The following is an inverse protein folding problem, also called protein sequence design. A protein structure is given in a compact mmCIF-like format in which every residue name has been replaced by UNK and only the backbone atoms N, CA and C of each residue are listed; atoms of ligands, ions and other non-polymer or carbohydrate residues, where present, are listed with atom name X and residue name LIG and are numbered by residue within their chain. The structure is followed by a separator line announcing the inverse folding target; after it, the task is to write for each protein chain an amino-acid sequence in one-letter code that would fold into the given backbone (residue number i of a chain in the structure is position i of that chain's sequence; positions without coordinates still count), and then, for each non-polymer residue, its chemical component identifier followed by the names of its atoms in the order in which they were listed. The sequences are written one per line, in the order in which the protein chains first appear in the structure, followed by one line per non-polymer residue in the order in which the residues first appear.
data_IF_862786348330
#
_entry.id   IF_862786348330
#
_cell.length_a   1.000
_cell.length_b   1.000
_cell.length_c   1.000
_cell.angle_alpha   90.00
_cell.angle_beta   90.00
_cell.angle_gamma   90.00
#
_symmetry.space_group_name_H-M   'P 1'
#
loop_
_entity.id
_entity.type
_entity.pdbx_description
1 polymer ?
#
# COMPACT_ATOMS: atom_id res chain seq x y z
N UNK A 1 5.05 20.98 -21.30
CA UNK A 1 4.26 19.60 -21.29
C UNK A 1 3.30 19.83 -22.55
N UNK A 2 3.85 18.17 -23.04
CA UNK A 2 2.71 18.26 -24.42
C UNK A 2 1.38 18.71 -24.31
N UNK A 3 0.94 19.02 -25.46
CA UNK A 3 -0.06 19.60 -25.80
C UNK A 3 -1.92 18.98 -25.82
N UNK A 4 -1.66 17.50 -25.29
CA UNK A 4 -2.65 16.72 -24.98
C UNK A 4 -3.07 16.12 -26.11
N UNK A 5 -2.00 16.29 -27.28
CA UNK A 5 -2.17 16.01 -28.65
C UNK A 5 -1.71 14.43 -28.63
N UNK A 6 -2.21 13.41 -29.03
CA UNK A 6 -1.81 11.63 -29.19
C UNK A 6 -0.62 12.08 -30.34
N UNK A 7 0.09 11.17 -30.27
CA UNK A 7 0.81 10.41 -31.04
C UNK A 7 1.04 9.26 -31.71
N UNK A 8 0.65 9.09 -33.02
CA UNK A 8 0.53 7.23 -33.54
C UNK A 8 1.71 6.58 -33.30
N UNK A 9 1.78 5.32 -32.81
CA UNK A 9 2.87 4.42 -32.57
C UNK A 9 3.52 5.01 -31.09
N UNK A 10 2.82 5.67 -30.47
CA UNK A 10 3.39 6.04 -28.62
C UNK A 10 3.27 5.09 -27.76
N UNK A 11 3.62 4.62 -26.97
CA UNK A 11 3.18 3.69 -25.64
C UNK A 11 2.72 4.50 -24.84
N UNK A 12 2.57 5.12 -24.70
CA UNK A 12 2.10 6.63 -23.76
C UNK A 12 0.79 7.34 -24.13
N UNK A 13 0.26 7.06 -25.45
CA UNK A 13 -0.56 8.14 -26.27
C UNK A 13 -0.15 9.19 -26.47
N UNK A 14 0.73 9.96 -26.01
CA UNK A 14 1.19 11.15 -26.07
C UNK A 14 3.03 11.10 -26.06
N UNK A 15 3.33 12.15 -26.35
CA UNK A 15 5.20 12.36 -26.28
C UNK A 15 5.60 12.77 -24.82
N UNK A 16 5.84 12.02 -23.83
CA UNK A 16 6.02 12.37 -22.60
C UNK A 16 7.28 13.24 -22.05
N UNK A 17 6.52 13.59 -20.86
CA UNK A 17 7.83 14.66 -19.96
C UNK A 17 8.94 14.06 -20.17
N UNK A 18 10.21 14.49 -20.48
CA UNK A 18 11.66 13.83 -19.92
C UNK A 18 12.01 14.94 -19.11
N UNK A 19 11.44 15.46 -17.83
CA UNK A 19 11.79 16.50 -16.64
C UNK A 19 11.64 15.63 -15.31
N UNK A 20 10.24 15.48 -15.58
CA UNK A 20 9.41 14.87 -14.76
C UNK A 20 9.80 13.54 -13.83
N UNK A 21 9.47 12.43 -15.23
CA UNK A 21 11.00 11.51 -14.42
C UNK A 21 11.45 11.41 -13.23
N UNK A 22 12.75 12.51 -13.78
CA UNK A 22 14.23 12.22 -13.41
C UNK A 22 13.63 12.54 -11.95
N UNK A 23 13.46 14.11 -12.02
CA UNK A 23 12.76 14.57 -10.71
C UNK A 23 12.38 13.18 -9.70
N UNK A 24 11.09 12.56 -9.94
CA UNK A 24 10.41 11.65 -9.32
C UNK A 24 11.61 10.49 -9.03
N UNK A 25 12.47 9.95 -9.64
CA UNK A 25 12.65 9.09 -9.51
C UNK A 25 14.22 9.74 -8.44
N UNK A 26 15.12 10.71 -8.77
CA UNK A 26 15.71 11.02 -7.41
C UNK A 26 14.66 11.48 -6.25
N UNK A 27 13.84 12.04 -6.10
CA UNK A 27 12.93 12.06 -4.62
C UNK A 27 12.68 10.57 -4.30
N UNK A 28 12.39 9.40 -4.69
CA UNK A 28 11.79 8.43 -4.37
C UNK A 28 13.49 8.04 -3.94
N UNK A 29 14.31 8.49 -4.68
CA UNK A 29 16.17 7.07 -3.97
C UNK A 29 16.58 7.96 -2.85
N UNK A 30 16.54 9.33 -2.69
CA UNK A 30 16.15 10.54 -1.41
C UNK A 30 15.74 9.46 -0.46
N UNK A 31 14.16 9.16 -0.76
CA UNK A 31 13.67 8.75 0.06
C UNK A 31 13.77 7.16 0.45
N UNK A 32 14.38 6.36 -0.46
CA UNK A 32 14.66 4.77 -0.08
C UNK A 32 16.34 5.01 0.86
N UNK A 33 17.08 5.61 0.03
CA UNK A 33 18.39 5.93 1.14
C UNK A 33 17.64 6.06 2.60
N UNK A 34 16.70 7.36 2.97
CA UNK A 34 16.38 7.49 4.01
C UNK A 34 15.49 6.37 4.77
N UNK A 35 14.70 5.90 3.89
CA UNK A 35 13.85 4.41 4.62
C UNK A 35 14.99 3.42 5.38
N UNK A 36 15.96 2.84 3.85
CA UNK A 36 17.23 2.13 4.63
C UNK A 36 17.87 2.40 5.76
N UNK A 37 18.41 3.75 5.94
CA UNK A 37 19.24 4.14 6.77
C UNK A 37 18.02 4.10 8.56
N UNK A 38 16.38 4.17 8.04
CA UNK A 38 16.20 4.21 9.55
C UNK A 38 15.68 3.09 9.86
N UNK A 39 15.62 1.73 8.57
CA UNK A 39 15.60 0.50 9.60
C UNK A 39 16.50 -0.16 10.09
N UNK A 40 17.79 -0.13 9.57
CA UNK A 40 18.66 -0.17 10.10
C UNK A 40 18.56 0.58 11.67
N UNK A 41 18.94 2.00 12.13
CA UNK A 41 19.22 2.77 13.00
C UNK A 41 18.06 2.17 13.81
N UNK A 42 16.90 2.23 13.69
CA UNK A 42 15.76 1.69 14.79
C UNK A 42 15.74 0.46 14.50
N UNK A 43 16.55 -0.55 14.56
CA UNK A 43 16.25 -2.10 14.19
C UNK A 43 14.58 -2.35 13.99
N UNK A 44 14.07 -1.58 12.84
CA UNK A 44 12.62 -1.79 12.68
C UNK A 44 12.50 -2.30 11.10
N UNK A 45 13.20 -3.11 10.35
CA UNK A 45 12.88 -3.43 9.29
C UNK A 45 11.71 -4.58 9.19
N UNK A 46 11.23 -5.04 10.23
CA UNK A 46 10.40 -6.26 10.53
C UNK A 46 9.12 -4.99 10.61
N UNK A 47 8.80 -4.05 11.17
CA UNK A 47 7.67 -3.07 11.12
C UNK A 47 7.51 -2.56 9.55
N UNK A 48 8.89 -1.40 9.12
CA UNK A 48 8.44 -0.58 8.27
C UNK A 48 9.44 -1.13 6.78
N UNK A 49 9.84 -2.22 6.94
CA UNK A 49 10.35 -3.27 5.44
C UNK A 49 9.87 -2.85 4.28
N UNK A 50 8.51 -2.68 4.33
CA UNK A 50 7.88 -2.55 2.57
C UNK A 50 8.14 -0.85 2.12
N UNK A 51 8.35 -0.49 3.25
CA UNK A 51 8.22 1.12 2.81
C UNK A 51 9.83 1.42 1.91
N UNK A 52 11.06 0.93 2.42
CA UNK A 52 12.41 1.23 1.26
C UNK A 52 11.95 0.24 0.13
N UNK A 53 11.31 -0.87 0.43
CA UNK A 53 11.48 -1.53 -0.94
C UNK A 53 10.65 -1.05 -1.62
N UNK A 54 9.62 -0.16 -1.68
CA UNK A 54 8.57 0.34 -2.34
C UNK A 54 9.49 1.47 -3.03
N UNK A 55 10.23 1.99 -2.08
CA UNK A 55 10.77 3.29 -2.93
C UNK A 55 12.06 3.32 -3.56
N UNK A 56 12.73 1.71 -3.38
CA UNK A 56 13.38 1.72 -4.57
C UNK A 56 12.74 1.29 -5.70
N UNK A 57 11.69 0.48 -5.86
CA UNK A 57 10.93 0.23 -6.52
C UNK A 57 10.24 1.22 -7.79
N UNK A 58 9.33 2.43 -6.82
CA UNK A 58 9.61 3.88 -7.39
C UNK A 58 11.16 4.25 -7.84
N UNK A 59 11.74 4.64 -7.58
CA UNK A 59 13.05 5.01 -7.86
C UNK A 59 13.17 3.99 -9.51
N UNK A 60 13.20 2.30 -9.68
CA UNK A 60 13.47 2.22 -10.44
C UNK A 60 12.64 2.36 -11.56
N UNK A 61 11.19 2.42 -11.22
CA UNK A 61 9.93 2.81 -12.14
C UNK A 61 10.00 3.63 -12.91
N UNK A 62 10.53 5.12 -12.09
CA UNK A 62 10.70 6.16 -12.88
C UNK A 62 12.19 6.16 -13.23
N UNK A 63 13.11 6.17 -13.28
CA UNK A 63 14.61 5.77 -14.12
C UNK A 63 13.90 5.16 -15.29
N UNK A 64 12.97 3.64 -15.52
CA UNK A 64 12.88 3.17 -16.81
C UNK A 64 11.71 4.16 -17.47
N UNK A 65 10.74 4.97 -16.50
CA UNK A 65 10.06 5.99 -17.39
C UNK A 65 10.59 6.96 -18.02
N UNK A 66 11.95 7.58 -17.16
CA UNK A 66 12.52 8.42 -18.12
C UNK A 66 13.28 7.79 -19.41
N UNK A 67 13.39 6.61 -19.46
CA UNK A 67 14.22 6.02 -20.40
C UNK A 67 12.82 6.13 -21.94
N UNK A 68 11.54 5.55 -21.04
CA UNK A 68 10.04 5.49 -22.24
C UNK A 68 9.95 6.69 -22.58
N UNK A 69 10.51 8.25 -21.76
CA UNK A 69 9.94 9.31 -22.19
C UNK A 69 11.18 10.03 -23.93
N UNK A 70 12.10 9.48 -23.40
CA UNK A 70 12.98 9.31 -25.05
C UNK A 70 12.71 8.48 -25.75
N UNK A 71 12.17 7.02 -25.45
CA UNK A 71 11.76 6.27 -26.49
C UNK A 71 10.55 5.74 -26.72
N UNK A 72 9.36 6.31 -26.40
CA UNK A 72 7.91 6.45 -26.80
C UNK A 72 7.60 5.99 -27.69
N UNK A 73 8.29 5.60 -28.61
CA UNK A 73 7.66 5.01 -29.87
C UNK A 73 7.95 3.71 -30.02
N UNK A 74 6.42 2.86 -30.74
CA UNK A 74 6.09 1.06 -30.46
C UNK A 74 7.77 0.55 -30.86
N UNK A 75 8.25 -0.21 -30.34
CA UNK A 75 9.50 -1.23 -30.60
C UNK A 75 9.39 -2.36 -29.31
N UNK A 76 9.93 -3.60 -29.76
CA UNK A 76 9.35 -5.09 -28.80
C UNK A 76 10.48 -4.42 -27.55
N UNK A 77 11.61 -3.88 -27.29
CA UNK A 77 12.30 -3.39 -26.66
C UNK A 77 11.71 -1.87 -25.56
N UNK A 78 11.16 -1.01 -26.36
CA UNK A 78 10.84 0.15 -25.54
C UNK A 78 9.22 -0.77 -24.87
N UNK A 79 8.32 -1.65 -25.80
CA UNK A 79 7.42 -2.55 -24.80
C UNK A 79 7.83 -2.60 -23.49
N UNK A 80 8.94 -3.81 -23.06
CA UNK A 80 9.26 -3.96 -22.58
C UNK A 80 9.72 -3.26 -21.52
N UNK A 81 10.52 -2.09 -21.83
CA UNK A 81 10.61 -1.46 -20.73
C UNK A 81 9.36 -0.30 -20.00
N UNK A 82 8.84 0.29 -21.00
CA UNK A 82 7.32 0.42 -20.72
C UNK A 82 6.54 -0.01 -19.31
N UNK A 83 6.22 -1.58 -19.93
CA UNK A 83 5.81 -2.86 -19.12
C UNK A 83 6.42 -2.75 -17.81
N UNK A 84 7.56 -2.59 -17.60
CA UNK A 84 8.67 -2.59 -16.15
C UNK A 84 8.25 -1.48 -15.50
N UNK A 85 8.50 -0.28 -16.15
CA UNK A 85 8.32 0.71 -15.18
C UNK A 85 6.77 0.96 -15.12
N UNK A 86 5.59 0.52 -15.61
CA UNK A 86 4.13 0.43 -14.91
C UNK A 86 4.11 -0.62 -13.97
N UNK A 87 4.71 -1.63 -13.94
CA UNK A 87 4.42 -2.54 -12.95
C UNK A 87 5.58 -1.72 -11.67
N UNK A 88 6.94 -1.82 -11.71
CA UNK A 88 7.16 -0.67 -10.78
C UNK A 88 6.44 -0.10 -9.85
N UNK A 89 5.67 1.23 -10.59
CA UNK A 89 5.23 2.47 -10.13
C UNK A 89 4.05 1.86 -9.87
N UNK A 90 3.09 0.49 -9.93
CA UNK A 90 2.02 0.38 -9.81
C UNK A 90 1.79 -0.74 -8.76
N UNK A 91 2.76 -1.39 -8.24
CA UNK A 91 2.53 -2.74 -7.21
C UNK A 91 3.02 -2.09 -6.35
N UNK A 92 3.61 -0.75 -5.65
CA UNK A 92 4.19 0.13 -5.03
C UNK A 92 2.58 0.33 -3.73
N UNK A 93 1.92 1.10 -4.58
CA UNK A 93 0.08 1.50 -3.50
C UNK A 93 -0.05 0.51 -2.23
N UNK A 94 -0.77 -0.86 -3.60
CA UNK A 94 -1.10 -1.91 -3.08
C UNK A 94 -0.40 -2.43 -1.88
N UNK A 95 1.14 -2.13 -1.71
CA UNK A 95 2.56 -2.75 -0.76
C UNK A 95 2.27 -2.00 0.54
N UNK A 96 2.01 -0.73 0.20
CA UNK A 96 2.49 0.68 0.99
C UNK A 96 1.28 0.34 2.09
N UNK A 97 -0.31 0.22 1.17
CA UNK A 97 -1.80 -0.57 1.84
C UNK A 97 -1.21 -1.60 3.12
N UNK A 98 -0.59 -2.53 2.48
CA UNK A 98 -0.57 -3.47 3.27
C UNK A 98 0.77 -3.15 4.64
N UNK A 99 1.84 -2.30 4.22
CA UNK A 99 2.47 -2.07 4.92
C UNK A 99 1.62 -0.92 6.59
N UNK A 100 0.75 -0.42 5.71
CA UNK A 100 -0.69 0.27 6.63
C UNK A 100 -1.49 -0.72 7.49
N UNK A 101 -1.56 -1.59 7.10
CA UNK A 101 -2.27 -2.96 7.69
C UNK A 101 -1.37 -3.29 8.87
N UNK A 102 -0.06 -3.23 8.62
CA UNK A 102 0.93 -3.78 9.42
C UNK A 102 0.66 -3.19 10.62
N UNK A 103 1.13 -2.19 10.38
CA UNK A 103 1.18 -1.32 11.30
C UNK A 103 0.31 -1.03 12.04
N UNK A 104 -0.93 -1.02 11.62
CA UNK A 104 -2.44 -0.52 12.37
C UNK A 104 -2.05 -2.08 13.46
N UNK A 105 -2.16 -3.25 12.90
CA UNK A 105 -1.42 -4.46 13.40
C UNK A 105 -0.79 -4.27 14.63
N UNK A 106 0.01 -3.89 14.60
CA UNK A 106 1.27 -3.82 15.63
C UNK A 106 0.86 -2.37 16.83
N UNK A 107 -0.36 -1.29 16.24
CA UNK A 107 -1.05 -0.95 17.60
C UNK A 107 -1.69 -1.52 17.91
N UNK A 108 -2.73 -2.50 17.16
CA UNK A 108 -3.60 -3.53 18.13
C UNK A 108 -2.37 -4.18 19.38
N UNK A 109 -1.61 -4.77 18.84
CA UNK A 109 -0.69 -5.46 19.80
C UNK A 109 -0.21 -4.50 21.08
N UNK A 110 -0.30 -3.35 20.76
CA UNK A 110 0.40 -2.32 21.89
C UNK A 110 -0.72 -1.81 22.68
N UNK A 111 -1.63 -1.80 22.10
CA UNK A 111 -3.22 -1.52 23.18
C UNK A 111 -4.81 -2.92 22.38
N UNK A 112 -4.52 -3.67 22.99
CA UNK A 112 -5.12 -5.21 22.69
C UNK A 112 -6.60 -4.88 23.42
N UNK A 113 -7.16 -4.42 24.29
CA UNK A 113 -8.03 -3.61 25.25
C UNK A 113 -8.94 -3.41 24.10
N UNK A 114 -9.08 -2.38 23.83
CA UNK A 114 -9.69 -1.42 22.59
C UNK A 114 -9.89 -2.06 20.95
N UNK A 115 -9.18 -3.18 20.79
CA UNK A 115 -9.18 -3.35 19.51
C UNK A 115 -9.98 -3.61 18.64
N UNK A 116 -10.83 -3.26 17.54
CA UNK A 116 -12.11 -3.69 16.89
C UNK A 116 -11.96 -5.27 16.50
N UNK A 117 -10.63 -5.51 16.21
CA UNK A 117 -10.56 -6.92 15.87
C UNK A 117 -8.52 -7.37 16.43
N UNK A 118 -8.93 -8.85 16.61
CA UNK A 118 -7.86 -9.56 17.35
C UNK A 118 -6.50 -8.87 16.09
N UNK A 119 -5.43 -8.50 16.86
CA UNK A 119 -4.34 -8.07 16.72
C UNK A 119 -3.29 -8.72 15.49
N UNK A 120 -3.47 -10.14 15.79
CA UNK A 120 -2.82 -11.36 14.97
C UNK A 120 -3.54 -11.53 13.63
N UNK A 121 -5.05 -10.66 13.28
CA UNK A 121 -5.71 -11.10 12.32
C UNK A 121 -6.02 -9.54 11.45
N UNK A 122 -5.44 -8.62 11.85
CA UNK A 122 -5.07 -7.65 10.98
C UNK A 122 -4.59 -7.36 9.76
N UNK A 123 -3.24 -8.07 9.74
CA UNK A 123 -2.08 -8.78 8.32
C UNK A 123 -3.17 -9.29 7.61
N UNK A 124 -3.92 -10.56 8.48
CA UNK A 124 -4.50 -12.11 8.04
C UNK A 124 -5.48 -11.48 7.13
N UNK A 125 -6.03 -10.67 7.25
CA UNK A 125 -7.88 -10.46 6.66
C UNK A 125 -7.33 -9.36 5.68
N UNK A 126 -6.40 -8.38 6.08
CA UNK A 126 -6.21 -7.20 4.85
C UNK A 126 -5.76 -7.75 4.31
N UNK A 127 -4.28 -8.52 4.13
CA UNK A 127 -3.36 -9.08 3.78
C UNK A 127 -4.24 -10.04 2.36
N UNK A 128 -5.17 -11.23 2.99
CA UNK A 128 -5.35 -11.89 2.17
C UNK A 128 -6.54 -11.25 1.14
N UNK A 129 -7.35 -9.93 1.76
CA UNK A 129 -8.76 -9.54 0.66
C UNK A 129 -7.72 -8.47 -0.18
N UNK A 130 -6.36 -7.82 0.15
CA UNK A 130 -5.34 -7.11 -0.56
C UNK A 130 -5.22 -8.43 -1.95
N UNK A 131 -4.45 -9.20 -1.19
CA UNK A 131 -4.07 -10.63 -2.56
C UNK A 131 -5.09 -11.30 -3.16
N UNK A 132 -6.70 -11.06 -3.05
CA UNK A 132 -7.45 -11.32 -3.61
C UNK A 132 -8.00 -10.03 -4.79
N UNK A 133 -7.70 -8.72 -4.47
CA UNK A 133 -7.80 -7.79 -5.25
C UNK A 133 -6.69 -7.53 -6.15
N UNK A 134 -5.32 -7.72 -6.15
CA UNK A 134 -4.54 -7.85 -6.76
C UNK A 134 -4.65 -9.27 -7.82
N UNK A 135 -4.94 -10.04 -7.19
CA UNK A 135 -5.00 -11.42 -8.15
C UNK A 135 -6.22 -11.11 -9.40
N UNK A 136 -7.29 -10.61 -8.82
CA UNK A 136 -8.39 -9.86 -9.68
C UNK A 136 -8.13 -8.88 -10.55
N UNK A 137 -7.14 -8.09 -10.42
CA UNK A 137 -6.63 -7.13 -11.23
C UNK A 137 -5.45 -7.45 -11.80
N UNK A 138 -4.30 -8.61 -11.54
CA UNK A 138 -3.83 -8.85 -12.73
C UNK A 138 -3.99 -9.46 -13.78
N UNK A 139 -5.30 -10.14 -13.34
CA UNK A 139 -5.92 -11.18 -14.47
C UNK A 139 -6.77 -10.42 -15.48
N UNK A 140 -7.53 -9.14 -14.62
CA UNK A 140 -8.15 -7.96 -15.70
C UNK A 140 -7.23 -7.31 -16.45
N UNK A 141 -5.91 -6.57 -15.99
CA UNK A 141 -4.83 -6.41 -17.35
C UNK A 141 -4.41 -7.06 -18.01
N UNK A 142 -4.25 -7.99 -17.46
CA UNK A 142 -3.30 -9.28 -18.50
C UNK A 142 -4.49 -9.65 -19.44
N UNK A 143 -6.07 -9.77 -19.40
CA UNK A 143 -6.82 -10.08 -20.23
C UNK A 143 -7.36 -8.70 -21.09
N UNK A 144 -6.89 -7.97 -20.71
CA UNK A 144 -7.56 -6.48 -21.20
C UNK A 144 -6.55 -6.03 -22.35
N UNK A 145 -5.21 -6.63 -21.82
CA UNK A 145 -4.05 -6.22 -22.72
C UNK A 145 -3.51 -7.11 -23.83
N UNK A 146 -3.99 -8.50 -23.90
CA UNK A 146 -3.55 -9.03 -24.25
C UNK A 146 -4.78 -9.13 -26.11
N UNK A 147 -3.90 -8.75 -27.12
CA UNK A 147 -4.34 -9.02 -28.82
C UNK A 147 -4.34 -10.09 -29.18
N UNK A 148 -4.55 -11.29 -28.97
CA UNK A 148 -4.55 -12.63 -28.81
C UNK A 148 -5.70 -13.12 -27.96
N UNK A 149 -6.73 -12.28 -27.43
CA UNK A 149 -7.72 -13.00 -26.64
C UNK A 149 -8.70 -12.10 -27.25
N UNK A 150 -10.01 -12.97 -27.12
CA UNK A 150 -11.11 -12.38 -28.11
C UNK A 150 -11.68 -10.90 -27.32
N UNK A 151 -13.05 -10.47 -28.45
CA UNK A 151 -13.48 -9.29 -27.78
C UNK A 151 -14.03 -9.50 -26.45
N UNK A 152 -14.97 -10.35 -25.89
CA UNK A 152 -15.60 -11.13 -25.20
C UNK A 152 -14.51 -11.26 -23.65
N UNK A 153 -13.27 -11.83 -24.23
CA UNK A 153 -12.12 -11.76 -23.16
C UNK A 153 -11.56 -10.50 -22.76
N UNK A 154 -11.08 -9.51 -23.78
CA UNK A 154 -10.68 -8.13 -23.25
C UNK A 154 -11.73 -7.28 -22.46
N UNK A 155 -12.95 -7.35 -22.52
CA UNK A 155 -14.38 -6.76 -21.88
C UNK A 155 -14.15 -7.39 -20.60
N UNK A 156 -13.84 -8.87 -20.41
CA UNK A 156 -14.31 -9.69 -19.29
C UNK A 156 -13.13 -8.69 -18.52
N UNK A 157 -11.53 -8.62 -19.29
CA UNK A 157 -10.63 -8.36 -18.68
C UNK A 157 -11.00 -6.99 -17.84
N UNK A 158 -11.37 -5.63 -18.69
CA UNK A 158 -11.58 -4.07 -18.44
C UNK A 158 -12.82 -4.56 -16.75
N UNK A 159 -13.90 -5.19 -16.95
CA UNK A 159 -14.56 -5.67 -15.97
C UNK A 159 -13.92 -5.57 -14.66
N UNK A 160 -13.21 -6.99 -14.97
CA UNK A 160 -12.59 -7.16 -13.44
C UNK A 160 -11.14 -6.30 -13.02
N UNK A 161 -10.86 -5.39 -13.97
CA UNK A 161 -9.70 -4.36 -13.60
C UNK A 161 -10.70 -3.50 -12.53
N UNK A 162 -12.09 -2.91 -13.05
CA UNK A 162 -12.66 -2.11 -12.83
C UNK A 162 -13.56 -2.67 -10.79
N UNK A 163 -13.99 -3.75 -11.20
CA UNK A 163 -14.15 -4.79 -9.91
C UNK A 163 -13.06 -4.76 -8.90
N UNK A 164 -11.93 -4.79 -9.73
CA UNK A 164 -10.71 -4.70 -8.39
C UNK A 164 -10.50 -3.31 -8.02
N UNK A 165 -10.59 -2.05 -8.24
CA UNK A 165 -10.98 -1.04 -8.44
C UNK A 165 -11.55 -0.72 -7.12
N UNK A 166 -12.89 -1.02 -7.37
CA UNK A 166 -14.33 -0.99 -6.53
C UNK A 166 -13.90 -1.32 -5.29
N UNK A 167 -13.50 -3.18 -5.15
CA UNK A 167 -13.13 -3.72 -3.91
C UNK A 167 -12.19 -2.75 -3.31
N UNK A 168 -10.85 -2.67 -3.83
CA UNK A 168 -9.88 -1.72 -3.32
C UNK A 168 -10.22 -0.60 -2.21
N UNK A 169 -11.28 0.11 -3.26
CA UNK A 169 -12.15 1.57 -2.45
C UNK A 169 -12.69 0.92 -1.10
N UNK A 170 -13.65 0.00 -1.49
CA UNK A 170 -14.04 -0.40 -0.03
C UNK A 170 -13.59 -1.16 1.26
N UNK A 171 -12.21 -1.40 0.87
CA UNK A 171 -11.36 -2.56 1.90
C UNK A 171 -10.53 -1.14 2.48
N UNK A 172 -10.00 0.21 2.30
CA UNK A 172 -9.63 1.18 2.52
C UNK A 172 -10.64 1.80 3.46
N UNK A 173 -11.81 2.22 2.73
CA UNK A 173 -12.77 2.69 3.68
C UNK A 173 -13.20 1.96 5.00
N UNK A 174 -13.00 0.63 5.04
CA UNK A 174 -13.48 -0.37 5.96
C UNK A 174 -12.28 0.05 7.12
N UNK A 175 -11.14 -0.38 6.75
CA UNK A 175 -9.84 -0.01 7.41
C UNK A 175 -9.92 1.11 8.28
N UNK A 176 -10.31 2.75 7.61
CA UNK A 176 -10.13 3.50 7.82
C UNK A 176 -11.01 3.56 9.06
N UNK A 177 -12.38 3.29 9.16
CA UNK A 177 -13.56 2.94 9.99
C UNK A 177 -12.81 2.18 11.39
N UNK A 178 -12.12 1.02 10.78
CA UNK A 178 -11.83 0.19 12.26
C UNK A 178 -10.89 1.38 12.49
N UNK A 179 -9.81 1.59 11.99
CA UNK A 179 -8.87 2.64 13.28
C UNK A 179 -9.48 3.70 13.52
N UNK A 180 -10.77 4.29 13.14
CA UNK A 180 -11.43 5.63 14.01
C UNK A 180 -12.58 5.24 14.86
N UNK A 181 -12.65 3.65 14.84
CA UNK A 181 -13.50 2.90 16.42
C UNK A 181 -12.39 3.00 17.08
N UNK A 182 -11.19 2.32 16.73
CA UNK A 182 -10.20 2.09 17.69
C UNK A 182 -9.89 3.38 18.29
N UNK A 183 -9.60 4.29 17.11
CA UNK A 183 -9.06 5.75 18.18
C UNK A 183 -9.90 6.26 18.99
N UNK A 184 -11.77 6.37 18.61
CA UNK A 184 -12.13 6.51 19.59
C UNK A 184 -12.42 5.95 20.88
N UNK A 185 -12.21 4.69 20.66
CA UNK A 185 -12.03 3.96 22.02
C UNK A 185 -11.04 4.51 23.20
N UNK A 186 -9.27 4.15 22.39
CA UNK A 186 -8.71 4.90 23.40
C UNK A 186 -8.74 6.01 23.48
N UNK A 187 -9.34 7.22 22.88
CA UNK A 187 -9.25 8.49 23.24
C UNK A 187 -10.95 8.58 24.37
N UNK A 188 -12.14 7.69 24.39
CA UNK A 188 -12.74 7.53 25.46
C UNK A 188 -12.15 7.49 26.57
N UNK A 189 -11.35 5.97 26.85
CA UNK A 189 -10.35 5.85 27.83
C UNK A 189 -9.38 6.56 28.37
N UNK A 190 -9.09 8.35 27.86
CA UNK A 190 -8.21 8.56 28.06
C UNK A 190 -6.16 8.14 27.87
N UNK A 191 -6.31 7.10 26.52
CA UNK A 191 -4.86 6.63 26.29
C UNK A 191 -4.68 7.80 25.40
N UNK A 192 -3.48 8.56 25.63
CA UNK A 192 -3.21 9.25 24.96
C UNK A 192 -1.84 9.28 24.87
N UNK A 193 -1.25 7.93 24.77
CA UNK A 193 -0.09 7.95 24.34
C UNK A 193 0.83 8.45 23.17
N UNK A 194 2.03 9.20 22.68
CA UNK A 194 2.33 9.29 21.37
C UNK A 194 2.66 8.01 20.79
N UNK A 195 3.11 7.29 21.57
CA UNK A 195 3.09 5.23 21.21
C UNK A 195 2.02 5.10 19.86
N UNK A 196 0.72 5.37 20.29
CA UNK A 196 -0.78 5.41 19.29
C UNK A 196 -0.84 6.70 18.52
N UNK A 197 -1.21 7.81 19.46
CA UNK A 197 -1.68 8.54 18.58
C UNK A 197 -0.31 9.20 17.41
N UNK A 198 0.68 9.01 17.22
CA UNK A 198 1.15 9.62 16.46
C UNK A 198 0.86 8.82 15.19
N UNK A 199 1.52 7.61 15.39
CA UNK A 199 1.29 6.98 13.94
C UNK A 199 -0.28 6.67 13.54
N UNK A 200 -1.35 6.57 14.68
CA UNK A 200 -2.76 6.67 13.25
C UNK A 200 -2.92 8.08 13.42
N UNK A 201 -2.37 9.42 13.50
CA UNK A 201 -2.40 10.63 12.90
C UNK A 201 -1.51 10.11 10.98
N UNK A 202 -0.48 9.55 11.52
CA UNK A 202 0.08 8.88 10.10
C UNK A 202 -0.36 8.24 8.83
N UNK A 203 -0.92 7.30 9.55
CA UNK A 203 -1.97 6.59 9.11
C UNK A 203 -3.00 6.80 8.19
N UNK A 204 -4.13 7.68 8.82
CA UNK A 204 -4.49 8.58 8.60
C UNK A 204 -4.59 9.63 6.91
N UNK A 205 -3.50 9.97 7.30
CA UNK A 205 -3.03 10.80 6.41
C UNK A 205 -2.72 9.92 5.03
N UNK A 206 -1.79 8.39 5.28
CA UNK A 206 -1.51 7.45 4.02
C UNK A 206 -2.47 7.00 3.65
N UNK A 207 -3.35 6.79 4.58
CA UNK A 207 -4.69 5.88 3.70
C UNK A 207 -5.48 6.98 3.14
N UNK A 208 -5.58 8.41 3.61
CA UNK A 208 -6.46 9.20 2.47
C UNK A 208 -5.35 9.36 1.27
N UNK A 209 -3.95 9.81 1.09
CA UNK A 209 -3.22 9.71 -0.09
C UNK A 209 -3.48 8.65 -0.65
N UNK A 210 -3.31 7.36 -0.60
CA UNK A 210 -3.78 5.98 -1.15
C UNK A 210 -5.26 5.54 -1.78
N UNK A 211 -6.04 6.57 -0.83
CA UNK A 211 -7.50 6.62 -1.50
C UNK A 211 -7.99 7.43 -2.44
N UNK A 212 -7.43 8.97 -2.15
CA UNK A 212 -7.85 9.76 -3.87
C UNK A 212 -6.85 8.68 -5.06
N UNK A 213 -5.51 8.94 -4.55
CA UNK A 213 -5.04 7.80 -5.99
C UNK A 213 -6.09 6.77 -6.24
N UNK A 214 -6.30 5.17 -5.58
CA UNK A 214 -7.55 4.69 -6.08
C UNK A 214 -9.02 5.59 -6.61
N UNK A 215 -9.37 6.02 -6.56
CA UNK A 215 -10.64 7.23 -6.83
C UNK A 215 -10.33 7.46 -8.18
N UNK A 216 -8.99 8.28 -8.10
CA UNK A 216 -8.04 8.74 -9.70
C UNK A 216 -8.04 7.20 -10.48
N UNK A 217 -7.68 6.09 -10.32
CA UNK A 217 -7.21 5.26 -10.89
C UNK A 217 -8.77 4.53 -11.18
N UNK A 218 -9.60 4.31 -11.06
CA UNK A 218 -11.16 4.06 -10.97
C UNK A 218 -11.74 4.81 -11.89
N UNK A 219 -12.05 5.93 -11.21
CA UNK A 219 -12.07 7.16 -12.71
C UNK A 219 -11.48 6.87 -14.34
N UNK A 220 -10.49 6.89 -13.91
CA UNK A 220 -9.37 6.27 -15.72
C UNK A 220 -9.46 5.15 -15.92
N UNK A 221 -10.02 4.22 -15.67
CA UNK A 221 -10.39 2.68 -15.53
C UNK A 221 -11.79 2.95 -16.74
N UNK A 222 -12.83 3.55 -15.66
CA UNK A 222 -14.35 4.29 -16.08
C UNK A 222 -14.33 4.85 -17.66
N UNK A 223 -13.12 5.73 -17.51
CA UNK A 223 -13.08 6.42 -18.63
C UNK A 223 -12.84 5.60 -20.18
N UNK A 224 -13.06 5.75 -21.45
CA UNK A 224 -13.02 5.18 -22.70
C UNK A 224 -11.93 4.66 -22.87
N UNK A 225 -11.32 3.32 -22.42
CA UNK A 225 -10.04 3.12 -21.92
C UNK A 225 -9.56 2.29 -23.59
N UNK A 226 -10.40 2.07 -24.47
CA UNK A 226 -9.83 1.55 -25.57
C UNK A 226 -8.73 1.99 -26.32
N UNK A 227 -7.27 2.06 -26.16
CA UNK A 227 -6.09 2.35 -26.83
C UNK A 227 -6.09 1.71 -28.13
N UNK A 228 -6.35 2.41 -29.09
CA UNK A 228 -6.09 1.71 -30.59
C UNK A 228 -5.14 2.43 -31.17
N UNK A 229 -3.54 2.14 -30.96
CA UNK A 229 -1.86 2.71 -30.98
C UNK A 229 -2.08 3.51 -32.55
N UNK A 230 -2.90 3.03 -33.85
CA UNK A 230 -2.91 3.29 -34.65
C UNK A 230 -3.73 4.18 -35.48
N UNK A 231 -5.03 4.47 -34.85
CA UNK A 231 -5.93 5.24 -34.95
C UNK A 231 -6.21 6.67 -34.12
N UNK A 232 -5.44 7.70 -34.72
CA UNK A 232 -5.63 8.98 -34.49
C UNK A 232 -7.04 9.74 -34.21
N UNK A 233 -8.04 8.85 -34.38
CA UNK A 233 -9.50 9.60 -34.16
C UNK A 233 -9.90 8.93 -32.73
N UNK A 234 -9.48 7.71 -32.20
CA UNK A 234 -9.75 7.03 -31.34
C UNK A 234 -8.58 7.27 -30.11
N UNK A 235 -7.80 7.67 -30.60
CA UNK A 235 -7.03 8.59 -29.73
C UNK A 235 -7.24 9.99 -28.93
N UNK A 236 -8.13 10.56 -30.06
CA UNK A 236 -8.58 11.92 -29.41
C UNK A 236 -9.88 11.90 -28.59
N UNK A 237 -10.60 10.67 -28.73
CA UNK A 237 -11.68 10.24 -28.13
C UNK A 237 -11.73 9.55 -26.52
N UNK A 238 -9.97 9.76 -26.14
CA UNK A 238 -9.87 9.22 -24.88
C UNK A 238 -10.33 9.80 -24.07
N UNK A 239 -10.29 9.91 -22.85
CA UNK A 239 -10.50 10.75 -21.76
C UNK A 239 -9.53 11.68 -21.64
N UNK A 240 -9.73 12.76 -21.29
CA UNK A 240 -8.57 13.92 -21.04
C UNK A 240 -7.20 13.33 -19.94
N UNK A 241 -8.23 12.38 -18.96
CA UNK A 241 -7.07 11.68 -17.79
C UNK A 241 -6.04 10.71 -18.70
N UNK A 242 -5.84 10.24 -19.68
CA UNK A 242 -5.30 9.31 -20.52
C UNK A 242 -4.45 10.19 -21.31
N UNK A 243 -5.15 11.52 -21.95
CA UNK A 243 -4.39 12.34 -22.62
C UNK A 243 -3.03 13.36 -22.33
N UNK A 244 -3.75 14.13 -20.55
CA UNK A 244 -2.81 14.87 -19.83
C UNK A 244 -1.96 13.97 -19.15
N UNK A 245 -0.57 14.00 -19.56
CA UNK A 245 0.49 13.44 -18.61
C UNK A 245 0.50 14.17 -16.90
N UNK A 246 0.22 15.21 -16.96
CA UNK A 246 0.02 15.97 -15.62
C UNK A 246 -0.80 15.18 -14.75
N UNK A 247 -1.67 14.54 -14.85
CA UNK A 247 -2.67 13.83 -13.76
C UNK A 247 -1.87 12.67 -13.84
N UNK A 248 -1.29 12.06 -13.94
CA UNK A 248 -0.60 10.77 -13.46
C UNK A 248 0.34 11.36 -12.54
N UNK A 249 1.27 12.27 -12.59
CA UNK A 249 2.47 13.00 -11.97
C UNK A 249 1.64 13.37 -10.87
N UNK A 250 0.56 14.43 -10.46
CA UNK A 250 -0.38 15.16 -9.48
C UNK A 250 -0.55 13.57 -8.83
N UNK A 251 -1.91 12.76 -9.31
CA UNK A 251 -2.33 11.95 -8.36
C UNK A 251 -1.70 10.02 -8.26
N UNK A 252 -1.03 9.77 -9.01
CA UNK A 252 0.08 8.92 -8.97
C UNK A 252 1.00 9.44 -7.76
N UNK A 253 2.16 10.28 -8.72
CA UNK A 253 3.61 10.39 -8.46
C UNK A 253 3.89 10.96 -7.67
N UNK A 254 3.46 12.39 -7.38
CA UNK A 254 3.09 13.32 -5.94
C UNK A 254 1.90 13.00 -5.18
N UNK A 255 1.19 11.87 -4.81
CA UNK A 255 0.52 11.14 -3.52
C UNK A 255 1.75 10.11 -3.58
N UNK A 256 1.93 9.41 -4.06
CA UNK A 256 2.93 8.42 -3.28
C UNK A 256 4.28 8.98 -2.71
N UNK A 257 4.79 9.93 -3.56
CA UNK A 257 5.64 10.51 -2.58
C UNK A 257 5.40 11.00 -1.80
N UNK A 258 4.64 12.23 -1.49
CA UNK A 258 3.98 12.16 -0.26
C UNK A 258 3.75 11.28 0.92
N UNK A 259 3.31 10.20 0.21
CA UNK A 259 3.21 9.16 1.36
C UNK A 259 4.30 8.39 1.64
N UNK A 260 5.51 8.62 0.88
CA UNK A 260 6.73 8.06 1.41
C UNK A 260 7.65 8.81 2.39
N UNK A 261 7.54 10.31 2.11
CA UNK A 261 8.17 11.39 2.75
C UNK A 261 6.97 11.45 4.06
N UNK A 262 6.14 11.10 4.35
CA UNK A 262 4.85 10.80 5.29
C UNK A 262 5.80 9.82 6.31
N UNK A 263 6.02 8.64 5.72
CA UNK A 263 6.57 7.44 6.58
C UNK A 263 7.84 7.69 7.18
N UNK A 264 8.83 8.42 6.34
CA UNK A 264 10.08 8.90 6.23
C UNK A 264 10.12 9.63 7.87
N UNK A 265 8.90 10.73 7.58
CA UNK A 265 8.94 12.04 9.10
C UNK A 265 8.89 10.97 10.13
N UNK A 266 7.44 10.33 10.09
CA UNK A 266 7.09 9.93 11.07
C UNK A 266 7.38 8.33 11.09
N UNK A 267 8.38 8.20 11.12
CA UNK A 267 8.45 6.64 11.45
C UNK A 267 7.95 5.94 12.96
N UNK A 268 7.25 4.64 12.64
CA UNK A 268 6.64 4.09 13.71
C UNK A 268 7.44 3.27 15.00
N UNK A 269 8.47 2.69 14.13
CA UNK A 269 9.61 2.40 15.01
C UNK A 269 10.49 3.42 15.75
N UNK A 270 10.43 4.72 15.98
CA UNK A 270 10.71 5.70 16.97
C UNK A 270 9.57 5.55 18.04
N UNK A 271 8.42 5.31 18.32
CA UNK A 271 7.20 4.67 18.55
C UNK A 271 6.92 3.73 19.45
N UNK A 272 6.61 2.65 18.70
CA UNK A 272 6.24 1.39 18.87
C UNK A 272 7.43 0.21 19.29
N UNK A 273 7.08 -0.61 20.68
CA UNK A 273 8.00 -0.88 20.91
C UNK A 273 8.36 -1.89 19.92
N UNK A 274 9.45 -2.51 19.99
CA UNK A 274 10.29 -3.22 18.92
C UNK A 274 9.51 -4.84 19.13
N UNK A 275 9.62 -5.89 20.31
CA UNK A 275 8.75 -6.61 20.50
C UNK A 275 7.22 -6.37 20.50
N UNK A 276 6.33 -7.53 19.68
CA UNK A 276 5.15 -7.18 19.80
C UNK A 276 4.82 -7.84 20.96
N UNK A 277 5.38 -8.53 22.33
CA UNK A 277 4.67 -8.55 23.49
C UNK A 277 5.13 -8.13 24.52
N UNK A 278 5.47 -6.28 24.16
CA UNK A 278 5.24 -5.24 25.31
C UNK A 278 4.06 -4.76 24.69
N UNK A 279 2.70 -4.49 25.34
CA UNK A 279 1.26 -4.03 25.23
C UNK A 279 1.19 -3.08 26.31
N UNK A 280 0.44 -2.14 26.48
CA UNK A 280 0.19 -0.98 27.59
C UNK A 280 -0.38 -0.76 28.01
N UNK A 281 -0.56 -1.28 30.04
CA UNK A 281 -1.47 -1.44 30.74
C UNK A 281 -2.77 -0.23 30.94
N UNK A 282 -3.76 -0.73 32.01
CA UNK A 282 -5.10 0.31 31.24
C UNK A 282 -4.75 1.37 31.80
N UNK A 283 -3.65 1.60 32.66
CA UNK A 283 -3.42 2.98 33.09
C UNK A 283 -2.75 3.73 32.29
N UNK A 284 -2.46 3.57 30.78
CA UNK A 284 -2.07 4.37 29.43
C UNK A 284 -0.59 4.40 30.15
N UNK A 285 -0.20 3.98 30.58
CA UNK A 285 1.48 5.06 30.93
C UNK A 285 2.46 3.51 31.27
N UNK A 286 2.03 2.25 32.00
CA UNK A 286 3.09 1.05 32.04
C UNK A 286 3.50 0.53 30.74
N UNK A 287 4.06 -0.09 30.34
CA UNK A 287 4.67 -0.68 29.53
C UNK A 287 4.78 -1.99 29.99
N UNK A 288 4.12 -3.36 29.69
CA UNK A 288 3.78 -4.62 30.36
C UNK A 288 4.77 -5.45 29.14
N UNK A 289 5.71 -6.82 29.40
CA UNK A 289 5.97 -7.09 28.29
C UNK A 289 5.46 -9.27 28.98
N UNK A 290 4.59 -9.57 27.91
CA UNK A 290 3.79 -10.30 27.70
C UNK A 290 4.80 -11.84 27.70
N UNK A 291 4.49 -13.01 28.29
CA UNK A 291 5.48 -14.34 27.81
C UNK A 291 5.58 -14.78 26.59
N UNK A 292 6.92 -14.96 26.01
CA UNK A 292 7.55 -15.14 25.01
C UNK A 292 7.36 -16.90 24.62
N UNK A 293 6.26 -17.07 24.42
CA UNK A 293 6.29 -18.72 23.80
C UNK A 293 7.23 -18.68 22.58
N UNK A 294 8.16 -19.62 22.49
CA UNK A 294 9.08 -19.64 21.07
C UNK A 294 8.09 -20.76 19.96
N UNK A 295 8.54 -19.78 18.85
CA UNK A 295 7.97 -20.43 17.61
C UNK A 295 8.61 -21.51 17.16
N UNK A 296 8.47 -22.74 17.35
CA UNK A 296 8.91 -24.06 17.13
C UNK A 296 8.68 -24.76 15.82
N UNK A 297 7.70 -23.77 14.46
CA UNK A 297 7.59 -24.43 13.32
C UNK A 297 8.52 -24.29 12.27
N UNK A 298 9.19 -25.13 11.56
CA UNK A 298 10.07 -25.07 10.70
C UNK A 298 9.83 -23.94 9.53
N UNK A 299 11.25 -23.78 9.74
CA UNK A 299 11.35 -22.23 8.65
C UNK A 299 10.37 -22.41 7.30
N UNK A 300 10.46 -23.77 6.42
CA UNK A 300 9.64 -23.74 5.32
C UNK A 300 7.56 -22.86 5.81
N UNK A 301 7.31 -23.75 7.31
CA UNK A 301 5.87 -23.41 7.31
C UNK A 301 6.19 -21.97 7.79
N UNK A 302 6.51 -21.47 7.95
CA UNK A 302 6.77 -20.26 8.73
C UNK A 302 6.82 -18.89 7.32
N UNK A 303 7.75 -19.19 6.38
CA UNK A 303 7.51 -18.58 5.05
C UNK A 303 6.13 -18.67 4.38
N UNK A 304 5.84 -20.11 4.93
CA UNK A 304 4.31 -20.40 3.57
C UNK A 304 3.54 -19.73 4.68
N UNK A 305 3.40 -19.52 5.91
CA UNK A 305 2.27 -18.97 6.56
C UNK A 305 2.22 -17.15 6.45
N UNK A 306 3.83 -16.61 6.67
CA UNK A 306 3.48 -15.58 5.91
C UNK A 306 3.77 -15.01 4.38
N UNK A 307 3.88 -15.52 3.17
CA UNK A 307 2.98 -15.82 2.05
C UNK A 307 1.80 -16.30 1.93
N UNK A 308 0.87 -17.02 2.69
CA UNK A 308 -0.29 -16.79 2.59
C UNK A 308 -1.28 -16.21 3.44
N UNK A 309 -0.73 -14.81 4.12
CA UNK A 309 -1.40 -14.15 5.20
C UNK A 309 -1.84 -14.94 6.41
N UNK A 310 -1.09 -15.61 7.21
CA UNK A 310 -1.28 -16.44 7.56
C UNK A 310 -2.79 -17.52 7.71
N UNK A 311 -3.18 -17.74 6.76
CA UNK A 311 -4.55 -18.49 5.92
C UNK A 311 -3.93 -19.91 6.38
N UNK A 312 -2.57 -20.56 5.61
CA UNK A 312 -2.01 -21.58 5.55
C UNK A 312 -1.02 -21.74 6.78
N UNK A 313 -1.29 -22.78 7.51
CA UNK A 313 0.22 -23.33 8.62
C UNK A 313 -0.37 -22.44 9.85
N UNK A 314 -1.19 -22.01 10.33
CA UNK A 314 -1.40 -21.07 11.38
C UNK A 314 -0.97 -21.59 12.49
N UNK A 315 -0.01 -20.67 13.51
CA UNK A 315 0.12 -21.00 14.71
C UNK A 315 -1.27 -21.17 15.70
N UNK A 316 -1.80 -22.68 16.56
CA UNK A 316 -2.83 -22.58 17.11
C UNK A 316 -2.86 -22.06 18.15
N UNK A 317 -1.98 -20.71 18.80
CA UNK A 317 -2.21 -19.87 20.13
C UNK A 317 -3.20 -20.14 20.27
N UNK A 318 -3.82 -20.80 21.51
CA UNK A 318 -4.88 -20.32 22.53
C UNK A 318 -5.08 -19.25 22.88
N UNK A 319 -6.21 -18.80 22.99
CA UNK A 319 -6.39 -17.37 23.93
C UNK A 319 -5.45 -16.68 24.80
N UNK A 320 -4.42 -17.24 25.23
CA UNK A 320 -3.68 -17.15 26.42
C UNK A 320 -3.53 -15.85 26.60
N UNK A 321 -2.81 -14.74 25.48
CA UNK A 321 -2.90 -13.17 25.60
C UNK A 321 -3.77 -12.49 26.57
N UNK A 322 -5.14 -13.40 25.95
CA UNK A 322 -5.97 -12.29 26.56
C UNK A 322 -6.39 -12.69 28.15
N UNK A 323 -6.32 -14.34 28.56
CA UNK A 323 -6.19 -15.03 29.96
C UNK A 323 -5.78 -14.24 30.93
N UNK A 324 -4.12 -14.05 30.74
CA UNK A 324 -3.44 -12.81 31.33
C UNK A 324 -4.11 -11.44 31.67
N UNK A 325 -4.57 -11.05 30.72
CA UNK A 325 -5.81 -9.49 31.18
C UNK A 325 -6.08 -9.74 32.41
N UNK A 326 -7.15 -10.63 32.31
CA UNK A 326 -7.72 -10.85 33.80
C UNK A 326 -7.39 -10.92 35.17
N UNK A 327 -5.94 -11.37 34.77
CA UNK A 327 -5.16 -11.92 36.23
C UNK A 327 -4.67 -10.05 37.07
N UNK A 328 -4.71 -9.38 35.98
CA UNK A 328 -4.13 -7.69 36.01
C UNK A 328 -5.04 -6.79 37.27
N UNK A 329 -5.18 -6.72 38.59
CA UNK A 329 -6.49 -6.07 39.03
C UNK A 329 -7.10 -4.40 38.26
N UNK A 330 -8.26 -4.49 38.25
CA UNK A 330 -8.58 -3.43 37.50
C UNK A 330 -7.95 -2.17 38.63
N UNK A 331 -7.24 -1.35 38.09
CA UNK A 331 -6.93 -0.08 39.41
C UNK A 331 -8.12 0.85 39.36
N UNK A 332 -8.71 0.38 40.71
CA UNK A 332 -10.00 1.18 41.21
C UNK A 332 -10.07 2.88 40.89
N UNK A 333 -10.94 3.34 40.31
CA UNK A 333 -10.65 4.77 40.26
C UNK A 333 -11.36 5.42 41.72
N UNK A 334 -10.87 5.27 42.34
CA UNK A 334 -11.57 6.34 43.79
C UNK A 334 -10.08 7.04 44.49
N UNK A 335 -10.11 8.13 44.49
CA UNK A 335 -9.47 9.52 45.29
C UNK A 335 -9.21 10.72 44.72
#
# INVERSE_FOLDING_TARGET
MEDGQPVPGSLFVYAPNKVAPVFFAVAFAVSAVGHIWQCYHYKCFKIIGLHPFCAVLFTAGYALREYGAFNYLYSTRNLIIYILSQVFVFICPPLLELANYHVLGRIYYYVPYFAPLPPGRVLSTFGALMALVETLNALGVALSANPSSSHSQQELGSRLTIAALAIQLGVIVIFVLLAAIFHRRCSKANIHAKAVSTPLITLYISMSLILVRCIYRLVEHLGNTTVQLDDLESLKALSPILRYEWFFYVFEATLMLINSVLWNVWNPGRYLPRNYHVYLAEDGRTELEGDDTPDNRPLLAKAASVLTFGILFRQKKGNRPFEELNDYPVANPQG
#
